data_IF_006837676051
#
_entry.id   IF_006837676051
#
_cell.length_a   1.000
_cell.length_b   1.000
_cell.length_c   1.000
_cell.angle_alpha   90.00
_cell.angle_beta   90.00
_cell.angle_gamma   90.00
#
_symmetry.space_group_name_H-M   'P 1'
#
loop_
_entity.id
_entity.type
_entity.pdbx_description
1 polymer ?
#
# COMPACT_ATOMS: atom_id res chain seq x y z
N UNK A 1 -3.46 8.71 -19.92
CA UNK A 1 -2.18 7.81 -20.05
C UNK A 1 -1.91 7.95 -21.60
N UNK A 2 -0.62 8.22 -21.54
CA UNK A 2 0.40 8.60 -23.27
C UNK A 2 -0.66 9.87 -23.94
N UNK A 3 -1.18 10.86 -22.80
CA UNK A 3 -1.79 11.91 -23.42
C UNK A 3 -3.51 11.90 -23.30
N UNK A 4 -3.68 10.66 -23.51
CA UNK A 4 -5.31 10.54 -23.60
C UNK A 4 -6.14 9.98 -21.87
N UNK A 5 -7.22 10.64 -21.86
CA UNK A 5 -7.95 10.44 -21.22
C UNK A 5 -8.63 9.12 -20.83
N UNK A 6 -8.18 8.71 -19.34
CA UNK A 6 -8.74 7.63 -19.17
C UNK A 6 -9.54 7.26 -17.39
N UNK A 7 -10.61 6.55 -17.61
CA UNK A 7 -11.35 6.54 -16.33
C UNK A 7 -10.43 5.33 -15.80
N UNK A 8 -9.98 5.05 -14.55
CA UNK A 8 -9.08 3.71 -13.89
C UNK A 8 -10.42 3.25 -12.83
N UNK A 9 -10.14 1.67 -13.55
CA UNK A 9 -11.34 1.28 -12.99
C UNK A 9 -10.52 -0.16 -12.38
N UNK A 10 -9.85 0.15 -11.45
CA UNK A 10 -9.01 -0.67 -10.48
C UNK A 10 -9.95 -1.56 -9.30
N UNK A 11 -9.06 -2.64 -9.16
CA UNK A 11 -9.37 -3.57 -7.72
C UNK A 11 -8.53 -3.96 -7.05
N UNK A 12 -8.38 -3.88 -6.12
CA UNK A 12 -7.17 -4.58 -5.50
C UNK A 12 -7.12 -6.26 -5.00
N UNK A 13 -5.92 -6.19 -5.01
CA UNK A 13 -5.53 -7.92 -5.26
C UNK A 13 -4.78 -8.44 -4.31
N UNK A 14 -5.05 -9.31 -3.41
CA UNK A 14 -3.82 -9.86 -2.31
C UNK A 14 -3.54 -11.20 -2.82
N UNK A 15 -2.30 -11.27 -2.44
CA UNK A 15 -1.46 -12.69 -2.46
C UNK A 15 -1.99 -13.79 -1.93
N UNK A 16 -3.36 -14.52 -2.58
CA UNK A 16 -3.83 -15.63 -1.89
C UNK A 16 -4.65 -15.97 -2.92
N UNK A 17 -4.82 -17.51 -3.05
CA UNK A 17 -5.47 -18.18 -3.57
C UNK A 17 -6.62 -19.49 -2.71
N UNK A 18 -6.94 -18.80 -1.72
CA UNK A 18 -8.15 -19.70 -0.91
C UNK A 18 -7.24 -20.84 -0.28
N UNK A 19 -7.61 -21.91 -0.52
CA UNK A 19 -7.16 -23.13 0.11
C UNK A 19 -5.88 -23.31 -0.39
N UNK A 20 -5.19 -22.78 -1.51
CA UNK A 20 -3.98 -23.42 -1.74
C UNK A 20 -2.70 -21.39 -1.65
N UNK A 21 -3.42 -20.93 0.02
CA UNK A 21 -2.78 -20.05 0.56
C UNK A 21 -1.80 -18.91 -0.68
N UNK A 22 -1.00 -18.55 0.02
CA UNK A 22 0.02 -17.80 -0.92
C UNK A 22 0.85 -18.16 -1.81
N UNK A 23 0.90 -19.48 -2.37
CA UNK A 23 1.29 -19.91 -3.58
C UNK A 23 0.60 -20.33 -5.05
N UNK A 24 0.55 -19.29 -5.23
CA UNK A 24 -1.16 -18.88 -6.23
C UNK A 24 -0.56 -19.48 -7.13
N UNK A 25 -0.73 -20.63 -8.43
CA UNK A 25 -0.22 -21.02 -9.74
C UNK A 25 -0.77 -19.93 -10.68
N UNK A 26 0.19 -19.93 -11.85
CA UNK A 26 -0.19 -18.73 -12.94
C UNK A 26 -1.54 -18.91 -13.75
N UNK A 27 -2.13 -20.32 -13.97
CA UNK A 27 -3.65 -20.63 -14.30
C UNK A 27 -4.61 -19.52 -13.14
N UNK A 28 -4.51 -19.73 -12.03
CA UNK A 28 -5.32 -19.13 -10.90
C UNK A 28 -5.04 -18.03 -11.07
N UNK A 29 -4.27 -16.99 -11.16
CA UNK A 29 -4.55 -15.49 -11.82
C UNK A 29 -4.62 -15.06 -13.26
N UNK A 30 -4.10 -16.20 -14.10
CA UNK A 30 -4.45 -15.86 -15.72
C UNK A 30 -6.24 -15.87 -15.51
N UNK A 31 -6.93 -17.16 -14.70
CA UNK A 31 -8.65 -17.39 -15.00
C UNK A 31 -8.84 -15.67 -13.94
N UNK A 32 -8.44 -15.48 -12.72
CA UNK A 32 -8.77 -14.53 -12.08
C UNK A 32 -8.69 -13.19 -12.93
N UNK A 33 -7.39 -13.00 -14.01
CA UNK A 33 -7.50 -11.46 -14.74
C UNK A 33 -9.06 -11.65 -15.76
N UNK A 34 -8.83 -12.70 -16.66
CA UNK A 34 -9.71 -13.11 -17.24
C UNK A 34 -11.12 -12.10 -17.27
N UNK A 35 -11.91 -12.85 -15.85
CA UNK A 35 -12.98 -12.57 -15.07
C UNK A 35 -12.89 -11.13 -14.87
N UNK A 36 -11.65 -10.56 -14.55
CA UNK A 36 -11.80 -9.30 -13.97
C UNK A 36 -11.86 -7.83 -15.75
N UNK A 37 -11.68 -8.83 -16.21
CA UNK A 37 -11.52 -8.33 -17.56
C UNK A 37 -13.25 -8.30 -18.46
N UNK A 38 -13.47 -9.19 -17.99
CA UNK A 38 -15.25 -9.56 -18.43
C UNK A 38 -16.06 -8.51 -17.63
N UNK A 39 -15.91 -7.82 -16.30
CA UNK A 39 -16.73 -6.93 -15.84
C UNK A 39 -15.78 -5.18 -16.22
N UNK A 40 -14.91 -5.02 -16.93
CA UNK A 40 -14.69 -4.11 -17.04
C UNK A 40 -13.58 -3.56 -16.31
N UNK A 41 -12.35 -4.01 -15.38
CA UNK A 41 -11.85 -3.83 -14.89
C UNK A 41 -10.35 -3.51 -15.97
N UNK A 42 -9.51 -2.32 -15.45
CA UNK A 42 -8.70 -1.94 -16.09
C UNK A 42 -7.27 -2.04 -15.95
N UNK A 43 -7.31 -2.07 -14.12
CA UNK A 43 -6.14 -1.50 -12.88
C UNK A 43 -6.50 -2.51 -12.00
N UNK A 44 -5.20 -2.70 -11.26
CA UNK A 44 -5.06 -3.36 -10.18
C UNK A 44 -3.95 -3.22 -9.52
N UNK A 45 -4.59 -2.79 -8.39
CA UNK A 45 -3.26 -2.52 -6.80
C UNK A 45 -2.84 -3.68 -6.43
N UNK A 46 -1.64 -3.62 -6.02
CA UNK A 46 -1.11 -5.10 -5.79
C UNK A 46 -1.03 -4.64 -4.04
N UNK A 47 -2.03 -5.61 -3.26
CA UNK A 47 -2.36 -5.34 -1.71
C UNK A 47 -1.89 -6.18 -1.23
N UNK A 48 -1.04 -5.81 0.00
CA UNK A 48 -0.45 -4.58 0.03
C UNK A 48 1.18 -4.80 -0.12
N UNK A 49 1.92 -5.27 -1.12
CA UNK A 49 3.40 -6.15 -1.28
C UNK A 49 3.29 -6.33 -2.28
N UNK A 50 4.75 -6.51 -2.95
CA UNK A 50 5.43 -6.88 -3.74
C UNK A 50 4.90 -8.59 -4.12
N UNK A 51 4.13 -8.59 -5.30
CA UNK A 51 3.53 -9.86 -5.73
C UNK A 51 4.28 -10.62 -6.48
N UNK A 52 4.40 -12.40 -6.83
CA UNK A 52 4.76 -13.23 -7.73
C UNK A 52 5.26 -12.37 -8.72
N UNK A 53 5.89 -12.30 -9.53
CA UNK A 53 7.02 -11.86 -10.72
C UNK A 53 5.90 -12.42 -12.16
N UNK A 54 5.39 -13.45 -12.01
CA UNK A 54 4.14 -14.18 -13.35
C UNK A 54 2.88 -12.97 -13.16
N UNK A 55 2.52 -12.02 -12.03
CA UNK A 55 1.28 -11.81 -12.09
C UNK A 55 1.62 -10.24 -13.33
N UNK A 56 2.77 -9.65 -13.30
CA UNK A 56 3.07 -8.90 -13.29
C UNK A 56 2.94 -8.85 -15.32
N UNK A 57 4.06 -10.35 -15.80
CA UNK A 57 3.70 -11.15 -16.83
C UNK A 57 2.29 -10.81 -17.51
N UNK A 58 1.82 -11.61 -16.64
CA UNK A 58 0.00 -11.53 -16.98
C UNK A 58 -0.23 -10.37 -17.53
N UNK A 59 -0.45 -9.29 -16.12
CA UNK A 59 -0.69 -7.90 -16.24
C UNK A 59 -0.04 -7.18 -17.84
N UNK A 60 1.15 -7.62 -18.30
CA UNK A 60 1.57 -6.63 -19.15
C UNK A 60 0.98 -7.35 -20.46
N UNK A 61 0.67 -9.06 -20.65
CA UNK A 61 0.32 -9.24 -21.78
C UNK A 61 -1.08 -9.00 -21.84
N UNK A 62 -2.35 -8.84 -20.59
CA UNK A 62 -3.61 -8.92 -20.40
C UNK A 62 -3.96 -7.13 -20.81
N UNK A 63 -2.80 -6.47 -20.75
CA UNK A 63 -3.39 -5.28 -20.70
C UNK A 63 -4.46 -4.81 -19.42
N UNK A 64 -3.73 -4.83 -18.23
CA UNK A 64 -3.93 -4.01 -17.19
C UNK A 64 -2.67 -2.94 -16.87
N UNK A 65 -3.54 -1.96 -15.75
CA UNK A 65 -2.67 -0.97 -15.07
C UNK A 65 -2.42 -1.43 -14.35
N UNK A 66 -0.57 -1.26 -13.25
CA UNK A 66 -0.63 -1.84 -11.90
C UNK A 66 0.29 -0.39 -11.16
N UNK A 67 -0.73 -0.47 -10.23
CA UNK A 67 -0.42 0.34 -9.50
C UNK A 67 0.47 -0.92 -8.19
N UNK A 68 1.82 -0.71 -8.16
CA UNK A 68 2.48 -1.47 -7.46
C UNK A 68 3.02 -0.77 -5.93
N UNK A 69 2.72 -1.87 -5.28
CA UNK A 69 2.59 -1.61 -3.76
C UNK A 69 4.15 -2.15 -2.83
N UNK A 70 4.75 -1.43 -2.25
CA UNK A 70 5.88 -2.15 -1.37
C UNK A 70 5.37 -2.20 0.12
N UNK A 71 4.30 -2.04 0.61
CA UNK A 71 4.47 -2.29 1.94
C UNK A 71 3.35 -1.93 2.87
N UNK A 72 2.14 -2.89 3.59
CA UNK A 72 1.50 -3.01 4.32
C UNK A 72 1.42 -2.06 5.62
N UNK A 73 2.92 -1.83 6.34
CA UNK A 73 2.67 -1.68 7.49
C UNK A 73 4.52 -0.91 7.31
N UNK A 74 4.74 0.61 8.32
CA UNK A 74 5.70 0.98 8.39
C UNK A 74 6.35 0.46 9.31
N UNK A 75 6.75 1.55 10.28
CA UNK A 75 7.39 1.33 11.83
C UNK A 75 7.14 0.58 13.12
N UNK A 76 5.37 0.81 12.68
CA UNK A 76 4.78 0.57 14.02
C UNK A 76 3.52 -0.52 13.24
N UNK A 77 3.13 -1.69 13.97
CA UNK A 77 2.73 -3.24 13.95
C UNK A 77 1.23 -2.73 13.43
N UNK A 78 0.46 -3.25 12.45
CA UNK A 78 -1.01 -3.44 12.33
C UNK A 78 -1.55 -4.69 13.13
N UNK A 79 -2.67 -4.36 13.61
CA UNK A 79 -3.59 -5.64 14.30
C UNK A 79 -3.66 -6.91 13.40
N UNK A 80 -3.17 -7.98 13.36
CA UNK A 80 -3.52 -9.02 12.67
C UNK A 80 -4.42 -10.55 13.07
N UNK A 81 -5.47 -10.44 12.67
CA UNK A 81 -6.57 -11.40 13.38
C UNK A 81 -6.54 -13.03 12.31
N UNK A 82 -5.96 -13.19 13.70
CA UNK A 82 -5.59 -15.17 13.30
C UNK A 82 -6.88 -15.91 13.06
N UNK A 83 -8.32 -15.65 14.05
CA UNK A 83 -9.18 -16.09 13.76
C UNK A 83 -10.28 -15.52 13.49
N UNK A 84 -10.45 -14.53 13.14
CA UNK A 84 -11.23 -13.30 12.09
C UNK A 84 -11.08 -12.46 12.81
N UNK A 85 -11.78 -11.58 12.02
CA UNK A 85 -11.85 -9.80 12.16
C UNK A 85 -12.32 -9.48 13.66
N UNK A 86 -11.40 -8.74 14.63
CA UNK A 86 -11.86 -8.43 16.13
C UNK A 86 -12.16 -9.54 17.02
N UNK A 87 -11.68 -11.17 16.39
CA UNK A 87 -11.77 -12.55 17.52
C UNK A 87 -10.65 -12.28 17.95
N UNK A 88 -10.87 -12.51 19.20
CA UNK A 88 -9.26 -12.84 20.00
C UNK A 88 -8.31 -11.88 20.30
N UNK A 89 -7.18 -12.37 20.65
CA UNK A 89 -6.05 -11.71 21.05
C UNK A 89 -5.68 -10.85 19.37
N UNK A 90 -5.03 -9.96 18.92
CA UNK A 90 -4.32 -9.74 17.80
C UNK A 90 -2.94 -10.19 17.76
N UNK A 91 -2.10 -11.03 16.96
CA UNK A 91 -1.13 -10.72 16.14
C UNK A 91 -0.44 -10.01 16.17
N UNK A 92 0.90 -9.15 16.17
CA UNK A 92 1.40 -8.19 15.83
C UNK A 92 2.84 -8.20 14.90
N UNK A 93 2.81 -9.69 14.46
CA UNK A 93 4.27 -10.20 13.84
C UNK A 93 4.14 -9.97 12.38
N UNK A 94 4.85 -9.33 11.78
CA UNK A 94 4.86 -8.40 10.27
C UNK A 94 6.40 -7.56 10.17
N UNK A 95 6.52 -6.92 8.78
CA UNK A 95 7.48 -6.43 8.40
C UNK A 95 8.03 -5.03 9.06
N UNK A 96 7.04 -4.45 10.06
CA UNK A 96 7.64 -3.64 10.88
C UNK A 96 8.60 -3.92 11.74
N UNK A 97 9.25 -5.20 12.15
CA UNK A 97 10.16 -5.77 12.74
C UNK A 97 11.78 -5.61 12.36
N UNK A 98 11.34 -4.84 10.81
CA UNK A 98 12.78 -4.94 10.34
C UNK A 98 12.76 -3.85 9.25
N UNK A 99 11.32 -2.76 9.82
CA UNK A 99 11.50 -1.47 8.94
C UNK A 99 12.75 -1.15 8.88
N UNK A 100 13.17 -0.25 10.09
CA UNK A 100 14.26 0.83 9.81
C UNK A 100 15.64 -0.17 9.02
N UNK A 101 15.76 -0.85 9.26
CA UNK A 101 16.96 -1.79 8.65
C UNK A 101 16.46 -2.43 7.00
N UNK A 102 15.71 -2.45 6.74
CA UNK A 102 15.43 -2.97 5.28
C UNK A 102 14.23 -2.42 4.45
N UNK A 103 13.60 -1.11 4.41
CA UNK A 103 12.58 -0.66 3.60
C UNK A 103 12.55 0.14 2.77
N UNK A 104 14.02 0.76 2.96
CA UNK A 104 14.48 1.37 1.82
C UNK A 104 15.16 0.40 0.67
N UNK A 105 15.80 -0.44 1.23
CA UNK A 105 16.50 -1.81 0.63
C UNK A 105 15.36 -2.39 -0.35
N UNK A 106 13.99 -2.93 0.47
CA UNK A 106 12.64 -3.89 0.13
C UNK A 106 12.17 -2.50 -1.16
N UNK A 107 12.14 -1.38 -0.99
CA UNK A 107 11.55 -0.75 -1.97
C UNK A 107 12.24 -0.42 -3.15
N UNK A 108 13.60 0.19 -3.10
CA UNK A 108 14.61 0.10 -3.86
C UNK A 108 14.26 -1.09 -4.75
N UNK A 109 14.53 -2.43 -4.24
CA UNK A 109 14.83 -3.69 -4.63
C UNK A 109 13.36 -4.10 -5.54
N UNK A 110 12.20 -3.55 -5.29
CA UNK A 110 10.71 -3.91 -5.33
C UNK A 110 11.03 -2.79 -7.26
N UNK A 111 11.33 -1.84 -7.03
CA UNK A 111 11.66 -1.10 -8.15
C UNK A 111 12.39 -1.52 -9.42
N UNK A 112 13.75 -1.35 -8.72
CA UNK A 112 14.37 -2.38 -9.40
C UNK A 112 14.15 -3.24 -10.42
N UNK A 113 13.44 -4.66 -9.71
CA UNK A 113 12.49 -6.14 -10.16
C UNK A 113 11.52 -5.46 -11.49
N UNK A 114 10.48 -4.41 -11.15
CA UNK A 114 9.59 -4.10 -11.88
C UNK A 114 9.08 -2.89 -12.76
N UNK A 115 10.19 -1.71 -12.85
CA UNK A 115 10.18 -1.06 -13.36
C UNK A 115 10.36 -1.26 -15.00
N UNK A 116 10.78 -2.69 -15.73
CA UNK A 116 10.86 -2.86 -16.64
C UNK A 116 9.09 -3.51 -17.20
N UNK A 117 8.45 -3.59 -16.67
CA UNK A 117 6.66 -4.09 -16.94
C UNK A 117 6.26 -2.43 -17.23
N UNK A 118 5.73 -2.88 -18.57
CA UNK A 118 4.77 -1.47 -18.87
C UNK A 118 3.68 -1.27 -18.27
N UNK A 119 2.67 -2.73 -17.60
CA UNK A 119 2.01 -2.42 -16.99
C UNK A 119 2.04 -1.47 -16.00
N UNK A 120 3.27 -1.33 -15.19
CA UNK A 120 3.38 -0.40 -14.00
C UNK A 120 3.17 0.80 -14.34
N UNK A 121 2.33 1.48 -13.65
CA UNK A 121 1.88 3.23 -14.36
C UNK A 121 2.25 3.79 -13.15
N UNK A 122 2.02 3.55 -11.98
CA UNK A 122 1.97 4.27 -10.37
C UNK A 122 2.44 3.31 -9.20
N UNK A 123 3.51 3.68 -8.71
CA UNK A 123 4.70 3.44 -7.26
C UNK A 123 3.82 3.25 -6.40
N UNK A 124 3.93 2.68 -5.10
CA UNK A 124 2.60 2.97 -3.67
C UNK A 124 3.40 2.49 -3.10
N UNK A 125 4.51 3.56 -1.89
CA UNK A 125 5.31 3.60 -0.87
C UNK A 125 4.79 2.37 0.56
N UNK A 126 3.43 2.92 0.64
CA UNK A 126 2.74 2.18 1.62
C UNK A 126 1.35 1.88 1.54
N UNK A 127 0.06 1.16 2.93
CA UNK A 127 -0.87 0.88 2.75
C UNK A 127 -1.35 1.57 4.04
N UNK A 128 -2.29 2.78 4.15
CA UNK A 128 -3.12 2.73 5.24
C UNK A 128 -1.76 3.53 7.00
N UNK A 129 -1.07 3.24 6.80
CA UNK A 129 0.01 3.83 7.61
C UNK A 129 -0.32 4.64 8.58
N UNK A 130 -1.56 5.38 8.46
CA UNK A 130 -2.21 6.49 9.65
C UNK A 130 -3.34 5.56 9.57
N UNK A 131 -3.54 4.70 10.02
CA UNK A 131 -4.72 3.73 10.06
C UNK A 131 -5.12 4.10 11.86
N UNK A 132 -6.49 3.83 12.28
CA UNK A 132 -6.59 4.13 13.51
C UNK A 132 -6.49 3.22 14.27
N UNK A 133 -5.64 1.70 14.25
CA UNK A 133 -4.88 1.14 15.04
C UNK A 133 -3.45 1.46 15.53
N UNK A 134 -2.62 2.60 14.43
CA UNK A 134 -1.46 3.17 14.53
C UNK A 134 -1.19 3.90 15.56
N UNK A 135 -0.02 3.82 15.99
CA UNK A 135 0.38 4.50 17.04
C UNK A 135 0.04 6.12 17.45
N UNK A 136 0.42 7.01 16.03
CA UNK A 136 0.38 8.25 16.00
C UNK A 136 -0.62 9.18 16.58
N UNK A 137 -0.62 10.24 16.58
CA UNK A 137 -1.51 11.26 16.97
C UNK A 137 -1.10 12.76 16.32
N UNK A 138 -1.68 13.58 16.75
CA UNK A 138 -1.61 15.26 16.53
C UNK A 138 -2.64 15.73 17.24
N UNK A 139 -2.32 17.29 17.77
CA UNK A 139 -3.35 18.13 18.44
C UNK A 139 -4.32 18.06 17.53
N UNK A 140 -4.67 17.89 16.32
CA UNK A 140 -5.75 18.55 15.50
C UNK A 140 -6.72 17.61 15.62
N UNK A 141 -6.52 16.31 16.34
CA UNK A 141 -7.35 15.69 17.02
C UNK A 141 -7.82 15.60 17.77
N UNK A 142 -7.30 17.23 18.92
CA UNK A 142 -8.11 17.05 20.69
C UNK A 142 -9.03 17.87 19.73
N UNK A 143 -10.37 17.56 20.81
CA UNK A 143 -11.26 17.63 21.24
C UNK A 143 -12.43 18.39 20.18
N UNK A 144 -12.29 19.26 19.48
CA UNK A 144 -13.89 20.17 19.29
C UNK A 144 -13.95 20.50 17.65
N UNK A 145 -13.05 20.21 17.06
CA UNK A 145 -13.62 20.44 15.30
C UNK A 145 -13.21 18.59 14.67
N UNK A 146 -12.62 17.70 15.22
CA UNK A 146 -12.79 16.92 14.82
C UNK A 146 -12.70 15.49 15.34
N UNK A 147 -14.19 15.59 15.85
CA UNK A 147 -14.00 14.19 16.74
C UNK A 147 -14.48 12.54 15.87
N UNK A 148 -13.82 12.32 15.86
CA UNK A 148 -13.49 11.17 15.15
C UNK A 148 -12.92 9.87 15.98
N UNK A 149 -13.97 9.51 16.53
CA UNK A 149 -14.13 8.18 17.43
C UNK A 149 -13.16 7.15 17.08
N UNK A 150 -12.99 7.08 15.85
CA UNK A 150 -12.13 5.65 15.39
C UNK A 150 -10.55 6.57 15.80
N UNK A 151 -10.01 7.63 15.93
CA UNK A 151 -8.57 7.35 16.09
C UNK A 151 -8.34 8.21 17.34
N UNK A 152 -9.17 7.89 18.49
CA UNK A 152 -9.27 7.91 20.01
C UNK A 152 -8.52 9.40 20.57
N UNK A 153 -9.04 10.25 19.49
CA UNK A 153 -8.56 11.83 19.84
C UNK A 153 -7.24 12.15 20.21
N UNK A 154 -6.98 13.28 20.76
CA UNK A 154 -5.40 13.49 20.75
C UNK A 154 -4.29 13.23 22.07
N UNK A 155 -3.33 12.39 21.80
CA UNK A 155 -2.35 11.33 22.66
C UNK A 155 -1.20 12.35 22.34
N UNK A 156 -0.75 12.88 23.97
CA UNK A 156 0.82 13.66 23.61
C UNK A 156 1.51 12.81 23.78
N UNK A 157 1.64 11.58 24.25
CA UNK A 157 2.50 10.52 24.48
C UNK A 157 2.49 9.51 23.05
N UNK A 158 1.78 9.92 22.11
CA UNK A 158 2.17 9.13 20.65
C UNK A 158 2.55 9.57 20.13
N UNK A 159 3.62 8.70 19.14
CA UNK A 159 4.25 9.56 18.14
C UNK A 159 3.40 10.44 17.03
N UNK A 160 4.50 11.54 17.37
CA UNK A 160 3.78 12.83 16.10
C UNK A 160 3.64 12.26 14.47
N UNK A 161 2.32 12.54 14.14
CA UNK A 161 1.67 11.80 12.49
C UNK A 161 2.82 12.56 11.79
N UNK A 162 3.60 14.13 11.91
CA UNK A 162 4.20 14.60 11.24
C UNK A 162 5.57 13.28 10.77
N UNK A 163 5.85 12.46 11.32
CA UNK A 163 6.65 11.37 10.96
C UNK A 163 6.66 10.77 10.16
N UNK A 164 4.90 10.38 9.56
CA UNK A 164 4.44 9.84 8.17
C UNK A 164 5.22 10.81 7.10
N UNK A 165 4.76 11.89 7.00
CA UNK A 165 5.50 12.64 6.21
C UNK A 165 7.05 12.49 5.48
N UNK A 166 7.18 12.83 6.67
CA UNK A 166 9.36 12.45 6.87
C UNK A 166 9.76 11.22 6.02
N UNK A 167 8.69 10.27 6.69
CA UNK A 167 8.91 8.24 6.24
C UNK A 167 8.72 8.71 4.53
N UNK A 168 7.43 9.13 4.06
CA UNK A 168 6.90 9.14 3.13
C UNK A 168 8.02 9.63 1.90
N UNK A 169 8.64 10.76 2.55
CA UNK A 169 9.55 11.96 1.52
C UNK A 169 10.61 10.92 1.33
N UNK A 170 11.23 10.17 2.36
CA UNK A 170 12.17 8.98 2.26
C UNK A 170 12.25 7.79 1.44
N UNK A 171 10.97 7.69 1.51
CA UNK A 171 10.46 5.93 0.50
C UNK A 171 10.95 6.86 -0.71
N UNK A 172 10.23 7.77 -0.64
CA UNK A 172 9.49 8.43 -2.39
C UNK A 172 11.11 9.07 -2.68
N UNK A 173 12.08 9.44 -2.25
CA UNK A 173 13.30 9.41 -2.59
C UNK A 173 14.12 7.62 -3.59
N UNK A 174 13.50 6.96 -2.55
CA UNK A 174 14.56 5.83 -2.82
C UNK A 174 13.80 5.48 -4.13
N UNK A 175 12.52 5.09 -4.50
CA UNK A 175 12.29 5.01 -5.61
C UNK A 175 12.40 5.59 -7.14
N UNK A 176 12.11 7.49 -6.85
CA UNK A 176 12.88 8.12 -7.43
C UNK A 176 14.33 8.08 -7.76
N UNK A 177 15.55 7.34 -7.23
CA UNK A 177 16.91 7.23 -7.29
C UNK A 177 16.70 5.71 -8.68
N UNK A 178 15.93 5.26 -8.89
CA UNK A 178 15.87 4.32 -9.66
C UNK A 178 14.77 4.35 -10.68
N UNK A 179 13.60 4.87 -10.66
CA UNK A 179 12.35 5.40 -11.43
C UNK A 179 12.10 6.85 -11.29
N UNK A 180 12.51 7.78 -12.72
CA UNK A 180 12.00 9.03 -12.25
C UNK A 180 9.97 9.24 -12.95
N UNK A 181 10.32 7.98 -14.42
CA UNK A 181 9.09 8.02 -15.12
C UNK A 181 7.96 7.69 -14.77
N UNK A 182 7.78 7.50 -13.96
CA UNK A 182 6.45 6.82 -12.84
C UNK A 182 6.31 7.49 -11.27
N UNK A 183 5.04 8.62 -11.57
CA UNK A 183 4.63 8.72 -10.19
C UNK A 183 4.71 7.86 -8.91
N UNK A 184 4.45 8.64 -7.66
CA UNK A 184 4.89 7.98 -6.15
C UNK A 184 3.71 8.88 -5.54
N UNK A 185 3.04 7.26 -5.10
CA UNK A 185 1.63 8.01 -3.81
C UNK A 185 2.21 6.96 -2.54
N UNK A 186 0.65 6.74 -1.82
CA UNK A 186 0.98 6.40 -0.75
C UNK A 186 -0.74 6.16 -0.47
N UNK A 187 -1.40 4.97 0.36
CA UNK A 187 -2.75 5.13 0.62
C UNK A 187 -2.25 5.27 2.19
N UNK A 188 -3.18 6.39 2.47
CA UNK A 188 -4.05 6.82 3.45
C UNK A 188 -5.14 6.53 3.94
N UNK A 189 -5.67 6.39 5.09
CA UNK A 189 -6.86 5.90 5.76
C UNK A 189 -7.54 7.57 6.31
N UNK A 190 -6.43 8.13 6.82
CA UNK A 190 -7.28 9.50 7.57
C UNK A 190 -7.07 10.54 6.49
N UNK A 191 -8.29 11.23 5.99
CA UNK A 191 -7.73 12.52 5.32
C UNK A 191 -7.40 13.75 6.29
N UNK A 192 -7.60 13.72 7.88
CA UNK A 192 -7.36 14.77 8.58
C UNK A 192 -5.72 14.56 8.98
N UNK A 193 -5.33 13.40 8.87
CA UNK A 193 -4.56 13.26 9.33
C UNK A 193 -3.22 13.63 8.35
N UNK A 194 -3.53 13.26 7.07
CA UNK A 194 -2.79 13.28 6.00
C UNK A 194 -2.76 14.75 5.68
N UNK A 195 -3.99 15.86 5.80
CA UNK A 195 -3.57 16.97 5.98
C UNK A 195 -2.43 17.57 6.12
N UNK A 196 -2.30 17.04 7.54
CA UNK A 196 -0.71 17.70 8.28
C UNK A 196 0.02 16.88 8.22
N UNK A 197 0.45 16.39 7.93
CA UNK A 197 2.35 14.90 7.77
C UNK A 197 2.62 15.68 6.42
N UNK A 198 2.16 16.28 5.78
CA UNK A 198 2.93 17.08 4.66
C UNK A 198 3.04 15.97 3.69
N UNK A 199 2.27 14.91 4.00
CA UNK A 199 2.61 13.52 2.84
C UNK A 199 2.26 13.87 1.78
N UNK A 200 1.40 14.83 1.20
CA UNK A 200 1.07 14.97 -0.31
C UNK A 200 1.81 15.44 -1.33
N UNK A 201 2.75 16.38 -0.75
CA UNK A 201 3.95 16.70 -1.12
C UNK A 201 5.11 16.55 -1.45
#
# INVERSE_FOLDING_TARGET
>A
LNGEWMKVKGVCLHHDAGVLGAVVPPEVWERRLKNLKEIGVNAIRMSHNPQAPVLYDLCDRMGFLVMDEASDEWEFPKRKWIKGWNVGEPSYDGSFDFFEEWIERDVTDMVRRDRNHPCIFLWSIGNEVDYPNDPYSHPILDGTTINQPMFGGYKPDAPDAMRIGKIAKRLAACVRAVDTSRPVTGALAGVVMSNQTEYPQ
#
